data_IF_099786226688
#
_entry.id   IF_099786226688
#
_cell.length_a   1.000
_cell.length_b   1.000
_cell.length_c   1.000
_cell.angle_alpha   90.00
_cell.angle_beta   90.00
_cell.angle_gamma   90.00
#
_symmetry.space_group_name_H-M   'P 1'
#
loop_
_entity.id
_entity.type
_entity.pdbx_description
1 polymer ?
#
# COMPACT_ATOMS: atom_id res chain seq x y z
N UNK A 1 -26.01 -36.70 1.55
CA UNK A 1 -25.22 -36.33 0.17
C UNK A 1 -23.52 -36.70 1.35
N UNK A 2 -22.45 -37.47 1.32
CA UNK A 2 -21.04 -36.86 1.85
C UNK A 2 -20.38 -36.52 0.88
N UNK A 3 -19.71 -34.93 0.62
CA UNK A 3 -18.75 -34.57 -0.17
C UNK A 3 -17.70 -34.95 0.40
N UNK A 4 -17.02 -35.30 -0.66
CA UNK A 4 -15.32 -36.06 -0.58
C UNK A 4 -14.75 -34.52 -0.13
N UNK A 5 -13.99 -34.35 0.78
CA UNK A 5 -12.98 -33.52 1.44
C UNK A 5 -11.60 -33.11 -0.53
N UNK A 6 -11.75 -34.24 -0.98
CA UNK A 6 -10.72 -34.56 -2.27
C UNK A 6 -11.27 -33.41 -3.29
N UNK A 7 -13.33 -33.55 -3.43
CA UNK A 7 -13.24 -33.26 -4.76
C UNK A 7 -13.44 -31.65 -4.33
N UNK A 8 -13.62 -30.70 -2.55
CA UNK A 8 -13.35 -29.98 -2.91
C UNK A 8 -12.27 -28.92 -2.67
N UNK A 9 -11.25 -30.03 -2.50
CA UNK A 9 -9.88 -29.32 -2.76
C UNK A 9 -9.52 -29.30 -4.71
N UNK A 10 -10.05 -30.12 -4.73
CA UNK A 10 -9.79 -30.30 -6.85
C UNK A 10 -10.76 -28.91 -7.60
N UNK A 11 -11.92 -28.72 -6.73
CA UNK A 11 -12.64 -27.42 -6.95
C UNK A 11 -12.21 -25.99 -6.80
N UNK A 12 -11.39 -26.22 -5.99
CA UNK A 12 -10.16 -24.62 -5.15
C UNK A 12 -8.88 -24.53 -6.33
N UNK A 13 -8.57 -25.58 -6.64
CA UNK A 13 -7.50 -25.75 -8.10
C UNK A 13 -7.70 -25.25 -9.01
N UNK A 14 -9.44 -25.68 -9.79
CA UNK A 14 -9.25 -24.94 -10.85
C UNK A 14 -10.16 -23.82 -10.77
N UNK A 15 -10.42 -23.18 -9.50
CA UNK A 15 -10.55 -21.35 -9.66
C UNK A 15 -9.34 -20.41 -9.56
N UNK A 16 -8.03 -21.42 -9.46
CA UNK A 16 -7.19 -20.65 -9.53
C UNK A 16 -6.19 -20.40 -11.01
N UNK A 17 -6.32 -21.15 -11.40
CA UNK A 17 -5.41 -22.04 -13.22
C UNK A 17 -5.75 -21.19 -14.10
N UNK A 18 -7.38 -19.94 -14.10
CA UNK A 18 -7.27 -19.32 -14.86
C UNK A 18 -6.47 -17.49 -14.89
N UNK A 19 -5.54 -18.24 -15.25
CA UNK A 19 -4.07 -17.15 -15.47
C UNK A 19 -4.51 -16.95 -17.12
N UNK A 20 -5.39 -16.15 -17.68
CA UNK A 20 -5.45 -15.60 -19.08
C UNK A 20 -4.05 -14.63 -19.12
N UNK A 21 -2.95 -15.48 -19.48
CA UNK A 21 -1.55 -14.79 -20.08
C UNK A 21 -1.34 -15.00 -21.56
N UNK A 22 -2.11 -13.64 -22.00
CA UNK A 22 -2.01 -13.57 -23.57
C UNK A 22 -0.48 -13.49 -24.35
N UNK A 23 0.36 -14.69 -23.87
CA UNK A 23 1.42 -14.77 -24.82
C UNK A 23 1.51 -14.67 -26.53
N UNK A 24 2.24 -13.05 -26.28
CA UNK A 24 2.76 -13.33 -27.59
C UNK A 24 3.91 -12.99 -28.10
N UNK A 25 4.65 -14.12 -28.35
CA UNK A 25 5.80 -14.48 -28.39
C UNK A 25 6.92 -13.26 -29.25
N UNK A 26 7.89 -13.13 -29.01
CA UNK A 26 9.57 -13.48 -29.68
C UNK A 26 10.02 -13.12 -28.36
N UNK A 27 11.55 -14.02 -28.48
CA UNK A 27 13.01 -13.62 -28.05
C UNK A 27 13.13 -12.52 -28.27
N UNK A 28 14.08 -11.60 -27.37
CA UNK A 28 15.33 -11.05 -27.53
C UNK A 28 15.58 -10.49 -25.72
N UNK A 29 16.79 -11.00 -25.84
CA UNK A 29 17.77 -10.25 -24.46
C UNK A 29 18.38 -9.16 -25.30
N UNK A 30 18.34 -8.06 -23.98
CA UNK A 30 19.26 -6.86 -23.84
C UNK A 30 18.95 -6.32 -22.72
N UNK A 31 20.13 -6.42 -21.88
CA UNK A 31 20.01 -5.58 -20.65
C UNK A 31 20.12 -4.00 -20.49
N UNK A 32 18.71 -3.25 -20.03
CA UNK A 32 18.72 -2.10 -19.42
C UNK A 32 18.25 -2.09 -18.83
N UNK A 33 19.02 -1.58 -17.03
CA UNK A 33 18.01 -0.43 -16.15
C UNK A 33 16.99 -0.07 -16.33
N UNK A 34 15.81 -0.41 -16.60
CA UNK A 34 14.33 0.14 -16.29
C UNK A 34 14.27 0.55 -15.29
N UNK A 35 14.79 1.87 -14.72
CA UNK A 35 13.92 2.98 -13.90
C UNK A 35 12.71 3.07 -14.36
N UNK A 36 11.73 2.42 -13.75
CA UNK A 36 10.34 2.81 -14.09
C UNK A 36 10.19 4.45 -13.83
N UNK A 37 10.66 5.40 -14.47
CA UNK A 37 10.18 6.38 -14.44
C UNK A 37 9.05 6.79 -15.47
N UNK A 38 7.70 5.72 -14.61
CA UNK A 38 6.73 6.20 -15.43
C UNK A 38 6.26 8.26 -14.86
N UNK A 39 7.11 8.73 -16.25
CA UNK A 39 6.23 10.24 -16.29
C UNK A 39 5.08 9.98 -16.99
N UNK A 40 4.05 9.32 -16.18
CA UNK A 40 2.68 9.43 -16.64
C UNK A 40 2.47 10.96 -16.42
N UNK A 41 2.12 11.55 -16.94
CA UNK A 41 1.32 13.36 -17.70
C UNK A 41 0.42 13.17 -16.50
N UNK A 42 0.40 12.67 -14.97
CA UNK A 42 -0.51 13.29 -14.18
C UNK A 42 -0.57 15.13 -14.35
N UNK A 43 -1.59 15.20 -15.36
CA UNK A 43 -2.57 16.40 -15.64
C UNK A 43 -3.09 16.28 -14.13
N UNK A 44 -2.43 17.36 -13.22
CA UNK A 44 -2.99 17.46 -11.72
C UNK A 44 -4.21 17.86 -11.57
N UNK A 45 -4.64 16.58 -11.38
CA UNK A 45 -6.78 16.89 -10.97
C UNK A 45 -6.24 17.47 -9.64
N UNK A 46 -6.37 18.18 -9.74
CA UNK A 46 -6.24 18.59 -7.85
C UNK A 46 -7.82 17.84 -7.16
N UNK A 47 -7.27 16.57 -6.42
CA UNK A 47 -8.29 16.26 -5.58
C UNK A 47 -8.70 16.77 -4.62
N UNK A 48 -10.26 16.57 -4.63
CA UNK A 48 -10.62 17.15 -3.37
C UNK A 48 -10.72 16.56 -1.66
N UNK A 49 -10.20 17.57 -0.98
CA UNK A 49 -9.47 16.86 0.53
C UNK A 49 -10.61 15.88 1.09
N UNK A 50 -11.92 16.20 0.97
CA UNK A 50 -12.65 15.11 1.71
C UNK A 50 -12.53 14.22 1.15
N UNK A 51 -12.94 13.97 0.05
CA UNK A 51 -12.82 12.38 -0.89
C UNK A 51 -11.54 11.80 -0.85
N UNK A 52 -10.11 12.69 -0.67
CA UNK A 52 -9.52 12.21 -0.57
C UNK A 52 -9.32 11.73 0.92
N UNK A 53 -9.82 11.99 1.52
CA UNK A 53 -9.60 11.98 3.27
C UNK A 53 -10.71 10.39 3.76
N UNK A 54 -11.65 10.28 3.43
CA UNK A 54 -12.41 9.17 3.49
C UNK A 54 -12.11 7.97 2.53
N UNK A 55 -11.29 8.20 1.46
CA UNK A 55 -10.38 7.11 0.86
C UNK A 55 -9.29 6.95 2.05
N UNK A 56 -8.66 7.63 2.38
CA UNK A 56 -7.36 7.80 3.50
C UNK A 56 -7.90 6.84 5.07
N UNK A 57 -9.01 6.74 5.40
CA UNK A 57 -9.78 6.46 6.09
C UNK A 57 -9.97 5.17 6.25
N UNK A 58 -10.43 4.88 5.15
CA UNK A 58 -11.66 3.71 5.06
C UNK A 58 -10.52 2.59 4.06
N UNK A 59 -9.55 2.62 3.38
CA UNK A 59 -9.06 2.23 2.60
C UNK A 59 -6.95 2.42 2.85
N UNK A 60 -6.91 1.01 3.88
CA UNK A 60 -5.12 0.83 4.18
C UNK A 60 -4.34 0.96 3.06
N UNK A 61 -4.26 0.14 2.10
CA UNK A 61 -3.32 0.30 1.16
C UNK A 61 -3.36 1.98 0.52
N UNK A 62 -4.54 2.69 0.20
CA UNK A 62 -4.56 3.87 -0.13
C UNK A 62 -3.81 4.96 0.43
N UNK A 63 -3.76 4.73 1.89
CA UNK A 63 -3.18 5.24 2.93
C UNK A 63 -2.02 5.14 3.16
N UNK A 64 -1.14 3.78 3.07
CA UNK A 64 -0.26 3.36 2.95
C UNK A 64 1.00 4.37 1.27
N UNK A 65 0.38 4.27 0.48
CA UNK A 65 0.48 4.61 -0.80
C UNK A 65 0.91 6.43 -0.73
N UNK A 66 -0.29 6.79 0.11
CA UNK A 66 -0.20 8.66 0.05
C UNK A 66 0.55 8.86 1.45
N UNK A 67 1.35 8.67 1.72
CA UNK A 67 1.89 8.64 3.08
C UNK A 67 3.49 8.82 2.31
N UNK A 68 4.28 9.43 2.49
CA UNK A 68 5.46 9.68 2.16
C UNK A 68 6.54 9.28 3.38
N UNK A 69 7.18 8.10 3.27
CA UNK A 69 7.87 7.35 4.76
C UNK A 69 9.20 7.71 4.63
N UNK A 70 10.18 7.67 5.12
CA UNK A 70 9.47 7.93 6.82
C UNK A 70 9.31 9.21 7.46
N UNK A 71 8.30 9.27 8.33
CA UNK A 71 8.03 10.04 8.45
C UNK A 71 8.74 10.78 9.91
N UNK A 72 9.56 11.81 9.64
CA UNK A 72 10.06 12.67 10.53
C UNK A 72 9.20 13.28 11.42
N UNK A 73 9.23 12.97 12.60
CA UNK A 73 8.35 13.59 13.91
C UNK A 73 9.51 14.18 14.79
N UNK A 74 8.94 15.73 15.74
CA UNK A 74 9.62 15.74 16.67
C UNK A 74 8.72 15.87 17.80
N UNK A 75 9.41 14.40 18.95
CA UNK A 75 8.35 13.49 19.82
C UNK A 75 9.05 14.15 21.35
N UNK A 76 8.13 14.18 22.42
CA UNK A 76 9.24 14.71 23.66
C UNK A 76 9.80 12.86 23.83
N UNK A 77 10.92 13.19 24.43
CA UNK A 77 11.86 12.46 25.18
C UNK A 77 11.39 12.10 26.08
N UNK A 78 10.82 10.81 26.65
CA UNK A 78 10.00 11.14 27.45
C UNK A 78 11.00 10.83 28.60
N UNK A 79 12.32 9.54 28.70
CA UNK A 79 13.47 9.73 29.50
C UNK A 79 14.56 11.44 29.46
N UNK A 80 13.97 12.25 29.65
CA UNK A 80 14.47 13.51 29.57
C UNK A 80 13.73 14.54 30.23
N UNK A 81 14.22 15.07 31.57
CA UNK A 81 13.58 16.23 32.76
C UNK A 81 13.41 17.42 31.53
N UNK A 82 14.37 17.88 30.65
CA UNK A 82 14.41 18.98 29.88
C UNK A 82 13.87 19.09 28.35
N UNK A 83 12.62 19.23 28.12
CA UNK A 83 11.99 19.55 26.84
C UNK A 83 12.71 20.27 25.72
N UNK A 84 14.01 19.96 25.10
CA UNK A 84 13.88 19.22 23.68
C UNK A 84 13.50 18.41 23.10
N UNK A 85 12.81 18.39 22.40
CA UNK A 85 12.09 17.41 21.47
C UNK A 85 13.50 16.71 20.90
N UNK A 86 13.00 15.76 20.52
CA UNK A 86 14.02 14.57 19.74
C UNK A 86 13.69 14.47 18.25
N UNK A 87 14.14 14.32 16.92
CA UNK A 87 14.09 14.09 15.81
C UNK A 87 13.55 12.32 16.12
N UNK A 88 12.63 11.74 15.90
CA UNK A 88 11.83 10.02 15.46
C UNK A 88 11.50 10.57 14.47
N UNK A 89 11.71 8.78 13.39
CA UNK A 89 11.38 8.66 12.52
C UNK A 89 10.25 7.48 12.44
N UNK A 90 9.28 8.04 11.69
CA UNK A 90 8.01 6.52 12.18
C UNK A 90 8.50 5.68 10.14
N UNK A 91 8.80 4.64 10.42
CA UNK A 91 9.07 3.76 9.13
C UNK A 91 7.61 3.32 8.61
N UNK A 92 7.29 2.62 7.64
CA UNK A 92 6.37 2.35 6.74
C UNK A 92 5.85 1.04 7.05
N UNK A 93 6.95 0.32 8.32
CA UNK A 93 6.25 -1.04 9.08
C UNK A 93 5.75 -0.69 10.88
N UNK A 94 6.42 0.65 11.26
CA UNK A 94 5.86 1.14 12.37
C UNK A 94 4.26 1.81 12.52
N UNK A 95 4.18 1.91 10.99
CA UNK A 95 2.87 2.53 11.00
C UNK A 95 1.60 2.00 11.38
N UNK A 96 0.65 2.56 12.03
CA UNK A 96 -0.43 2.54 12.33
C UNK A 96 -1.78 3.04 11.48
N UNK A 97 -2.40 1.93 11.41
CA UNK A 97 -3.99 2.46 10.21
C UNK A 97 -4.41 3.43 11.12
N UNK A 98 -4.50 4.64 10.50
CA UNK A 98 -5.60 6.00 10.70
C UNK A 98 -6.55 5.84 10.31
N UNK A 99 -7.55 5.67 11.83
CA UNK A 99 -9.27 6.11 11.60
C UNK A 99 -9.89 7.12 12.38
N UNK A 100 -9.64 8.27 11.63
CA UNK A 100 -10.10 9.36 11.51
C UNK A 100 -11.65 9.80 12.30
N UNK A 101 -12.17 8.60 11.95
CA UNK A 101 -13.72 8.50 12.39
C UNK A 101 -14.33 8.86 13.96
N UNK A 102 -13.36 8.92 14.43
CA UNK A 102 -13.66 9.17 16.22
C UNK A 102 -13.23 10.80 16.35
N UNK A 103 -14.78 11.81 16.71
CA UNK A 103 -15.37 11.57 17.55
C UNK A 103 -16.88 12.75 17.30
N UNK A 104 -17.92 12.40 16.93
CA UNK A 104 -19.09 12.85 16.91
C UNK A 104 -19.96 12.39 17.47
#
# INVERSE_FOLDING_TARGET
MKINPVVVFLFFIFLFVNCSGNGKGNREQEGKDTVFTQKDREQTRQEDFYQFLDKFNTRRIFQLERIVFPITVLAPDANRIALEPTEEKIEKGDWELLDLSYDS
#
